data_IF_172999693455
#
_entry.id   IF_172999693455
#
_cell.length_a   1.000
_cell.length_b   1.000
_cell.length_c   1.000
_cell.angle_alpha   90.00
_cell.angle_beta   90.00
_cell.angle_gamma   90.00
#
_symmetry.space_group_name_H-M   'P 1'
#
loop_
_entity.id
_entity.type
_entity.pdbx_description
1 polymer ?
#
# COMPACT_ATOMS: atom_id res chain seq x y z
N UNK A 1 2.91 20.60 59.34
CA UNK A 1 3.47 19.10 58.79
C UNK A 1 2.56 18.51 57.69
N UNK A 2 1.96 19.03 56.88
CA UNK A 2 1.12 17.98 55.63
C UNK A 2 1.93 17.76 54.90
N UNK A 3 2.30 16.23 55.35
CA UNK A 3 3.25 15.58 53.74
C UNK A 3 2.14 15.72 52.73
N UNK A 4 2.14 16.24 52.02
CA UNK A 4 1.87 15.54 50.34
C UNK A 4 2.40 14.89 49.94
N UNK A 5 1.83 13.58 50.08
CA UNK A 5 2.73 12.08 49.17
C UNK A 5 1.71 11.71 47.87
N UNK A 6 2.49 12.26 47.35
CA UNK A 6 2.53 12.64 45.53
C UNK A 6 2.79 11.16 45.15
N UNK A 7 1.25 10.40 45.21
CA UNK A 7 0.99 9.13 44.47
C UNK A 7 1.00 9.79 42.95
N UNK A 8 1.73 9.00 42.23
CA UNK A 8 2.25 9.01 41.05
C UNK A 8 1.09 8.11 40.90
N UNK A 9 -0.16 8.92 39.65
CA UNK A 9 -1.45 8.49 38.88
C UNK A 9 -0.42 7.15 37.86
N UNK A 10 -1.79 6.56 37.46
CA UNK A 10 -0.86 5.28 37.03
C UNK A 10 -0.26 5.51 35.68
N UNK A 11 0.56 5.45 35.43
CA UNK A 11 1.37 5.93 33.78
C UNK A 11 0.54 4.86 33.38
N UNK A 12 -0.64 5.08 31.77
CA UNK A 12 -1.30 4.70 31.66
C UNK A 12 -0.58 3.84 30.04
N UNK A 13 0.11 2.32 31.02
CA UNK A 13 1.18 1.74 31.01
C UNK A 13 0.38 1.17 28.86
N UNK A 14 0.84 2.20 27.93
CA UNK A 14 0.92 1.42 26.27
C UNK A 14 1.32 -0.02 26.62
N UNK A 15 0.17 -0.77 25.97
CA UNK A 15 0.53 -2.02 25.89
C UNK A 15 1.43 -2.11 25.12
N UNK A 16 2.93 -2.53 25.67
CA UNK A 16 3.63 -3.04 24.55
C UNK A 16 3.30 -4.54 24.01
N UNK A 17 3.77 -4.96 22.98
CA UNK A 17 3.91 -6.21 22.44
C UNK A 17 4.81 -6.97 23.05
N UNK A 18 5.81 -6.42 23.41
CA UNK A 18 6.84 -7.13 24.35
C UNK A 18 5.91 -7.31 25.88
N UNK A 19 4.77 -7.29 26.25
CA UNK A 19 4.64 -7.87 27.49
C UNK A 19 3.41 -9.09 27.01
N UNK A 20 3.19 -9.54 25.58
CA UNK A 20 2.34 -10.39 25.23
C UNK A 20 3.47 -12.03 24.94
N UNK A 21 4.42 -11.33 24.78
CA UNK A 21 4.95 -12.59 24.17
C UNK A 21 6.79 -11.90 24.16
N UNK A 22 8.16 -12.48 23.97
CA UNK A 22 8.97 -12.37 23.43
C UNK A 22 8.66 -12.02 21.75
N UNK A 23 9.76 -11.26 20.96
CA UNK A 23 9.72 -11.10 19.66
C UNK A 23 10.30 -11.43 19.49
N UNK A 24 9.97 -12.52 18.12
CA UNK A 24 10.90 -13.21 17.93
C UNK A 24 11.21 -13.04 16.40
N UNK A 25 10.37 -12.55 15.31
CA UNK A 25 10.91 -12.02 14.18
C UNK A 25 9.95 -10.56 13.74
N UNK A 26 10.66 -10.21 12.58
CA UNK A 26 9.69 -8.72 12.11
C UNK A 26 9.74 -9.23 10.41
N UNK A 27 8.46 -8.87 9.96
CA UNK A 27 8.64 -9.10 8.79
C UNK A 27 8.35 -7.58 8.04
N UNK A 28 8.99 -7.41 6.86
CA UNK A 28 9.24 -5.77 6.69
C UNK A 28 8.42 -5.82 5.44
N UNK A 29 7.39 -5.52 4.45
CA UNK A 29 7.42 -5.30 3.45
C UNK A 29 8.71 -4.01 2.54
N UNK A 30 8.51 -4.19 1.26
CA UNK A 30 9.34 -3.25 0.78
C UNK A 30 8.43 -2.09 0.31
N UNK A 31 7.57 -1.79 -0.64
CA UNK A 31 7.15 -1.04 -1.39
C UNK A 31 6.02 -0.28 -0.49
N UNK A 32 5.89 0.72 -0.57
CA UNK A 32 5.45 1.87 0.53
C UNK A 32 5.87 1.42 2.01
N UNK A 33 6.62 0.52 2.41
CA UNK A 33 7.05 0.27 3.55
C UNK A 33 8.87 0.64 4.01
N UNK A 34 9.54 -0.09 3.39
CA UNK A 34 10.94 0.19 3.35
C UNK A 34 11.49 1.32 2.65
N UNK A 35 10.71 1.43 1.45
CA UNK A 35 10.92 2.28 0.32
C UNK A 35 9.75 3.17 0.07
N UNK A 36 9.52 4.77 0.06
CA UNK A 36 9.00 5.36 -0.51
C UNK A 36 8.51 5.64 -1.85
N UNK A 37 8.29 4.26 -2.44
CA UNK A 37 7.92 3.83 -3.58
C UNK A 37 6.50 4.26 -4.05
N UNK A 38 5.55 4.40 -3.41
CA UNK A 38 4.18 4.30 -3.54
C UNK A 38 3.70 5.28 -4.70
N UNK A 39 4.18 6.62 -4.46
CA UNK A 39 3.96 7.78 -5.39
C UNK A 39 4.38 7.70 -6.74
N UNK A 40 5.42 6.86 -7.14
CA UNK A 40 5.66 6.50 -8.07
C UNK A 40 5.19 5.21 -9.13
N UNK A 41 4.34 3.97 -7.90
CA UNK A 41 3.75 3.46 -8.38
C UNK A 41 2.53 4.13 -8.79
N UNK A 42 2.30 4.96 -8.23
CA UNK A 42 1.04 5.65 -8.68
C UNK A 42 0.72 6.68 -10.23
N UNK A 43 1.79 7.11 -9.73
CA UNK A 43 2.38 7.96 -11.47
C UNK A 43 2.39 6.78 -12.71
N UNK A 44 2.66 5.66 -12.27
CA UNK A 44 3.37 4.59 -13.84
C UNK A 44 2.02 4.15 -14.07
N UNK A 45 0.71 3.65 -13.33
CA UNK A 45 -0.70 3.11 -13.35
C UNK A 45 -1.27 4.12 -13.73
N UNK A 46 -1.28 5.81 -12.80
CA UNK A 46 -2.01 6.66 -13.68
C UNK A 46 -1.88 7.15 -15.27
N UNK A 47 -0.81 7.19 -15.27
CA UNK A 47 0.09 7.48 -17.02
C UNK A 47 -0.77 6.50 -17.91
N UNK A 48 -0.63 5.18 -17.56
CA UNK A 48 -0.84 4.17 -18.72
C UNK A 48 -1.84 3.48 -18.86
N UNK A 49 -3.03 3.75 -17.33
CA UNK A 49 -4.00 3.48 -17.32
C UNK A 49 -4.91 4.30 -18.63
N UNK A 50 -4.45 6.14 -18.30
CA UNK A 50 -4.74 6.95 -19.22
C UNK A 50 -4.69 6.82 -20.96
N UNK A 51 -3.84 5.84 -21.06
CA UNK A 51 -3.40 6.24 -22.58
C UNK A 51 -3.91 5.26 -23.01
N UNK A 52 -4.42 3.91 -22.17
CA UNK A 52 -5.22 2.58 -22.76
C UNK A 52 -6.58 2.94 -22.83
N UNK A 53 -7.14 4.48 -22.35
CA UNK A 53 -8.61 4.69 -22.16
C UNK A 53 -9.41 4.32 -20.82
N UNK A 54 -8.25 3.30 -20.35
CA UNK A 54 -9.28 3.25 -18.74
C UNK A 54 -10.28 4.66 -17.76
N UNK A 55 -11.02 4.30 -17.09
CA UNK A 55 -12.52 5.09 -16.62
C UNK A 55 -12.38 5.91 -17.41
N UNK A 56 -12.94 5.56 -19.03
CA UNK A 56 -12.76 6.87 -19.85
C UNK A 56 -11.99 8.12 -20.25
N UNK A 57 -10.79 6.79 -20.60
CA UNK A 57 -9.42 8.19 -20.18
C UNK A 57 -9.59 9.29 -19.41
N UNK A 58 -10.44 9.33 -17.97
CA UNK A 58 -9.98 10.07 -17.18
C UNK A 58 -8.37 9.54 -16.58
N UNK A 59 -7.66 10.17 -15.79
CA UNK A 59 -6.76 9.50 -14.65
C UNK A 59 -7.19 9.15 -13.19
N UNK A 60 -7.02 8.04 -12.80
CA UNK A 60 -7.19 7.42 -11.34
C UNK A 60 -6.76 8.32 -10.74
N UNK A 61 -7.29 8.51 -9.10
CA UNK A 61 -6.89 9.20 -8.12
C UNK A 61 -6.08 8.56 -7.09
N UNK A 62 -5.62 9.05 -6.25
CA UNK A 62 -4.46 8.41 -5.17
C UNK A 62 -5.72 7.49 -4.79
N UNK A 63 -6.62 8.03 -4.05
CA UNK A 63 -7.77 7.28 -3.23
C UNK A 63 -8.09 6.15 -3.89
N UNK A 64 -8.68 6.09 -5.06
CA UNK A 64 -8.49 4.64 -5.71
C UNK A 64 -7.37 4.02 -6.39
N UNK A 65 -6.31 4.50 -6.23
CA UNK A 65 -4.93 3.84 -6.27
C UNK A 65 -4.75 2.70 -4.98
N UNK A 66 -4.83 3.52 -4.11
CA UNK A 66 -4.41 3.18 -2.50
C UNK A 66 -5.75 1.97 -2.49
N UNK A 67 -6.81 2.28 -2.72
CA UNK A 67 -7.71 0.90 -2.05
C UNK A 67 -7.75 0.15 -3.40
N UNK A 68 -7.83 0.17 -4.83
CA UNK A 68 -7.17 -0.84 -5.33
C UNK A 68 -5.60 -1.69 -5.95
N UNK A 69 -5.11 -0.84 -6.12
CA UNK A 69 -3.59 -1.26 -6.36
C UNK A 69 -2.70 -1.27 -5.71
N UNK A 70 -2.48 -0.19 -4.40
CA UNK A 70 -1.42 -0.59 -3.54
C UNK A 70 -1.59 -2.07 -2.06
N UNK A 71 -0.48 -2.26 -2.43
CA UNK A 71 0.01 -3.88 -1.84
C UNK A 71 -0.86 -4.98 -2.23
N UNK A 72 -1.31 -4.95 -3.28
CA UNK A 72 -1.97 -6.32 -4.23
C UNK A 72 -0.76 -6.49 -5.38
N UNK A 73 -1.60 -8.01 -5.38
CA UNK A 73 -0.39 -8.66 -6.73
C UNK A 73 -1.32 -8.70 -7.89
N UNK A 74 -0.44 -8.95 -8.98
CA UNK A 74 -1.02 -8.98 -10.43
C UNK A 74 -2.03 -9.69 -10.91
N UNK A 75 -1.92 -11.05 -9.99
CA UNK A 75 -3.00 -11.73 -10.32
C UNK A 75 -4.56 -11.76 -9.40
N UNK A 76 -4.49 -10.45 -8.41
CA UNK A 76 -5.37 -10.44 -7.61
C UNK A 76 -6.33 -8.57 -8.86
N UNK A 77 -5.18 -8.04 -9.49
CA UNK A 77 -5.35 -6.98 -10.23
C UNK A 77 -6.11 -7.34 -11.70
N UNK A 78 -6.01 -8.21 -12.15
CA UNK A 78 -6.16 -9.23 -13.42
C UNK A 78 -7.70 -9.73 -13.05
N UNK A 79 -7.95 -10.52 -11.88
CA UNK A 79 -9.53 -10.81 -11.52
C UNK A 79 -10.26 -9.74 -11.01
N UNK A 80 -9.82 -8.56 -10.58
CA UNK A 80 -10.57 -7.33 -9.71
C UNK A 80 -10.94 -5.85 -10.54
N UNK A 81 -9.27 -5.55 -11.09
CA UNK A 81 -9.58 -4.28 -11.39
C UNK A 81 -9.40 -4.45 -13.22
N UNK A 82 -9.14 -5.46 -13.56
CA UNK A 82 -9.07 -5.28 -15.14
C UNK A 82 -10.16 -6.69 -15.26
N UNK A 83 -10.88 -6.83 -14.83
CA UNK A 83 -11.94 -8.31 -14.98
C UNK A 83 -12.53 -8.34 -16.36
N UNK A 84 -12.95 -6.86 -16.94
CA UNK A 84 -13.44 -6.93 -18.21
C UNK A 84 -12.08 -7.06 -19.33
N UNK A 85 -11.30 -7.29 -19.07
CA UNK A 85 -9.91 -7.51 -19.72
C UNK A 85 -9.49 -8.47 -20.21
N UNK A 86 -8.91 -8.50 -22.01
CA UNK A 86 -8.56 -10.04 -21.88
C UNK A 86 -7.53 -10.07 -20.26
N UNK A 87 -6.80 -11.63 -20.55
CA UNK A 87 -6.38 -11.88 -19.22
C UNK A 87 -4.57 -11.71 -19.47
N UNK A 88 -4.26 -12.04 -20.97
CA UNK A 88 -3.11 -11.80 -21.65
C UNK A 88 -2.95 -10.35 -21.97
N UNK A 89 -3.67 -9.23 -22.31
CA UNK A 89 -3.81 -8.17 -21.83
C UNK A 89 -3.39 -7.28 -20.71
N UNK A 90 -3.90 -7.89 -19.97
CA UNK A 90 -4.44 -7.23 -17.99
C UNK A 90 -2.63 -7.74 -17.88
N UNK A 91 -2.24 -8.81 -18.61
CA UNK A 91 -0.72 -9.34 -17.46
C UNK A 91 0.05 -8.63 -18.28
N UNK A 92 0.59 -8.07 -19.38
CA UNK A 92 0.78 -7.32 -20.38
C UNK A 92 0.96 -5.55 -20.26
N UNK A 93 0.10 -5.27 -19.67
CA UNK A 93 -0.47 -3.72 -19.48
C UNK A 93 0.61 -4.11 -17.94
N UNK A 94 0.50 -4.79 -17.05
CA UNK A 94 1.06 -4.71 -15.76
C UNK A 94 2.95 -5.21 -15.97
N UNK A 95 3.07 -5.95 -16.80
CA UNK A 95 4.59 -6.31 -17.23
C UNK A 95 4.97 -4.54 -17.67
N UNK A 96 4.32 -3.98 -18.38
CA UNK A 96 5.07 -2.65 -19.03
C UNK A 96 4.62 -1.45 -17.82
N UNK A 97 3.83 -1.64 -16.89
CA UNK A 97 3.74 -0.55 -16.03
C UNK A 97 5.11 -0.73 -15.44
N UNK A 98 5.52 -1.83 -15.23
CA UNK A 98 6.50 -2.21 -13.75
C UNK A 98 7.95 -1.60 -14.88
N UNK A 99 8.10 -2.13 -16.51
CA UNK A 99 9.09 -1.61 -17.03
C UNK A 99 9.06 0.28 -17.16
N UNK A 100 7.47 0.86 -17.37
CA UNK A 100 7.35 2.20 -16.93
C UNK A 100 7.83 2.95 -15.31
N UNK A 101 7.71 2.30 -14.76
CA UNK A 101 8.37 2.45 -12.91
C UNK A 101 9.49 2.45 -13.12
N UNK A 102 10.23 1.72 -13.90
CA UNK A 102 12.18 1.94 -13.83
C UNK A 102 12.80 2.88 -14.55
N UNK A 103 11.91 3.56 -15.46
CA UNK A 103 12.19 4.11 -16.34
C UNK A 103 12.72 5.98 -14.41
#
# INVERSE_FOLDING_TARGET
MSNISSTPLPLDRKCSLALIAPLEAILFDIDGTLCDSDPLHYFAFREMLQEVGFNGGLPITEEFYSENFSGKNNEYLCSTVFHDWDLQTARKFLDDKEAMFRR
#
